data_IF_698168914605
#
_entry.id   IF_698168914605
#
_cell.length_a   1.000
_cell.length_b   1.000
_cell.length_c   1.000
_cell.angle_alpha   90.00
_cell.angle_beta   90.00
_cell.angle_gamma   90.00
#
_symmetry.space_group_name_H-M   'P 1'
#
loop_
_entity.id
_entity.type
_entity.pdbx_description
1 polymer ?
#
# COMPACT_ATOMS: atom_id res chain seq x y z
N UNK A 1 -14.11 -8.15 -35.16
CA UNK A 1 -13.93 -8.21 -36.68
C UNK A 1 -13.90 -9.60 -37.31
N UNK A 2 -14.68 -10.68 -37.66
CA UNK A 2 -14.93 -11.62 -38.62
C UNK A 2 -14.83 -11.72 -40.01
N UNK A 3 -13.05 -11.38 -40.44
CA UNK A 3 -12.72 -11.84 -41.62
C UNK A 3 -12.66 -13.25 -41.43
N UNK A 4 -13.68 -13.93 -42.67
CA UNK A 4 -13.50 -15.13 -43.05
C UNK A 4 -11.76 -15.37 -43.83
N UNK A 5 -11.44 -16.26 -42.93
CA UNK A 5 -10.10 -17.20 -43.17
C UNK A 5 -10.16 -18.03 -43.87
N UNK A 6 -9.51 -18.01 -44.84
CA UNK A 6 -9.12 -18.93 -45.66
C UNK A 6 -8.84 -20.54 -45.41
N UNK A 7 -9.76 -21.30 -45.97
CA UNK A 7 -9.23 -23.25 -45.27
C UNK A 7 -8.43 -23.65 -46.24
N UNK A 8 -6.66 -23.40 -45.70
CA UNK A 8 -5.53 -23.63 -46.15
C UNK A 8 -5.17 -24.62 -44.81
N UNK A 9 -3.83 -25.42 -45.39
CA UNK A 9 -3.46 -26.38 -44.12
C UNK A 9 -2.51 -25.47 -43.48
N UNK A 10 -1.63 -24.58 -44.05
CA UNK A 10 -1.37 -23.38 -43.23
C UNK A 10 -1.72 -22.94 -42.38
N UNK A 11 -2.78 -22.17 -42.80
CA UNK A 11 -3.84 -21.67 -41.55
C UNK A 11 -3.80 -22.31 -40.60
N UNK A 12 -4.58 -23.35 -40.76
CA UNK A 12 -5.06 -24.18 -39.61
C UNK A 12 -4.08 -24.44 -38.59
N UNK A 13 -2.58 -24.83 -39.22
CA UNK A 13 -1.60 -25.05 -38.45
C UNK A 13 -1.27 -23.50 -37.53
N UNK A 14 -1.71 -22.31 -37.79
CA UNK A 14 -1.15 -21.51 -37.47
C UNK A 14 -2.24 -20.87 -36.25
N UNK A 15 -3.25 -21.23 -36.87
CA UNK A 15 -4.24 -21.29 -36.01
C UNK A 15 -3.77 -22.31 -34.85
N UNK A 16 -4.01 -23.40 -34.88
CA UNK A 16 -3.84 -24.50 -34.02
C UNK A 16 -2.44 -24.12 -32.63
N UNK A 17 -1.49 -23.37 -33.42
CA UNK A 17 -0.15 -22.86 -32.55
C UNK A 17 -0.67 -21.75 -31.76
N UNK A 18 -1.71 -21.02 -32.99
CA UNK A 18 -2.15 -19.71 -31.92
C UNK A 18 -2.76 -19.96 -30.77
N UNK A 19 -3.55 -21.00 -30.22
CA UNK A 19 -4.61 -21.59 -30.06
C UNK A 19 -3.80 -22.12 -28.60
N UNK A 20 -2.39 -22.80 -28.69
CA UNK A 20 -1.95 -23.51 -27.82
C UNK A 20 -1.14 -22.73 -27.22
N UNK A 21 -0.40 -21.44 -27.71
CA UNK A 21 0.07 -20.43 -26.96
C UNK A 21 -0.82 -19.65 -26.35
N UNK A 22 -2.26 -19.55 -26.79
CA UNK A 22 -3.32 -18.55 -25.67
C UNK A 22 -3.60 -19.34 -24.81
N UNK A 23 -3.78 -20.83 -24.55
CA UNK A 23 -3.84 -21.81 -23.58
C UNK A 23 -3.04 -22.07 -22.57
N UNK A 24 -1.42 -21.98 -23.01
CA UNK A 24 -0.22 -21.95 -22.34
C UNK A 24 -0.11 -20.31 -21.51
N UNK A 25 -0.74 -19.15 -22.23
CA UNK A 25 -0.68 -17.97 -21.86
C UNK A 25 -1.56 -17.79 -20.44
N UNK A 26 -2.83 -18.04 -20.94
CA UNK A 26 -3.63 -18.26 -19.73
C UNK A 26 -3.62 -18.90 -18.44
N UNK A 27 -3.21 -20.17 -18.59
CA UNK A 27 -2.38 -21.30 -17.45
C UNK A 27 -1.45 -20.15 -16.43
N UNK A 28 -0.42 -19.34 -17.01
CA UNK A 28 0.61 -18.80 -16.54
C UNK A 28 0.13 -17.47 -16.14
N UNK A 29 -1.01 -16.71 -16.79
CA UNK A 29 -1.64 -15.53 -15.93
C UNK A 29 -2.78 -16.05 -14.61
N UNK A 30 -3.39 -17.05 -15.00
CA UNK A 30 -3.55 -17.34 -13.27
C UNK A 30 -3.16 -17.94 -12.50
N UNK A 31 -1.94 -18.67 -12.81
CA UNK A 31 -0.69 -19.04 -11.50
C UNK A 31 -0.12 -17.35 -11.02
N UNK A 32 0.30 -16.48 -12.03
CA UNK A 32 0.44 -15.35 -11.44
C UNK A 32 -0.32 -14.74 -10.71
N UNK A 33 -1.81 -14.69 -10.65
CA UNK A 33 -3.03 -14.19 -10.17
C UNK A 33 -2.79 -14.72 -8.85
N UNK A 34 -2.89 -15.90 -8.85
CA UNK A 34 -2.68 -17.01 -7.46
C UNK A 34 -1.65 -16.51 -6.33
N UNK A 35 -0.23 -16.28 -6.76
CA UNK A 35 0.52 -15.93 -5.87
C UNK A 35 0.27 -14.39 -5.50
N UNK A 36 -0.22 -13.51 -6.65
CA UNK A 36 -0.23 -12.00 -6.20
C UNK A 36 -1.26 -12.06 -5.09
N UNK A 37 -2.43 -12.82 -4.91
CA UNK A 37 -3.52 -13.28 -4.11
C UNK A 37 -2.91 -13.43 -3.00
N UNK A 38 -2.15 -14.35 -3.11
CA UNK A 38 -1.33 -14.59 -1.76
C UNK A 38 -0.63 -13.61 -0.63
N UNK A 39 0.09 -12.50 -1.56
CA UNK A 39 1.16 -11.34 -1.18
C UNK A 39 0.00 -10.36 -0.70
N UNK A 40 -1.01 -10.16 -1.42
CA UNK A 40 -1.95 -9.28 -0.88
C UNK A 40 -2.57 -9.58 0.33
N UNK A 41 -2.86 -10.90 0.38
CA UNK A 41 -3.78 -11.15 1.63
C UNK A 41 -2.45 -11.13 2.94
N UNK A 42 -1.26 -11.31 2.46
CA UNK A 42 0.10 -11.23 3.77
C UNK A 42 0.13 -9.76 4.22
N UNK A 43 -0.05 -9.02 3.02
CA UNK A 43 -0.34 -7.24 3.41
C UNK A 43 -1.38 -7.25 4.46
N UNK A 44 -2.47 -7.61 4.16
CA UNK A 44 -3.57 -7.54 4.53
C UNK A 44 -3.98 -7.36 5.99
N UNK A 45 -2.86 -8.46 6.54
CA UNK A 45 -3.01 -8.98 7.65
C UNK A 45 -1.95 -7.80 8.51
N UNK A 46 -1.12 -7.47 7.79
CA UNK A 46 0.23 -6.91 8.41
C UNK A 46 -0.46 -5.61 8.86
N UNK A 47 -1.23 -4.86 7.58
CA UNK A 47 -2.25 -3.43 7.85
C UNK A 47 -2.85 -3.49 9.12
N UNK A 48 -3.66 -4.80 9.55
CA UNK A 48 -4.79 -4.99 10.61
C UNK A 48 -3.58 -4.67 11.77
N UNK A 49 -2.40 -5.79 12.03
CA UNK A 49 -1.75 -5.50 13.09
C UNK A 49 -1.34 -4.22 13.46
N UNK A 50 -0.70 -3.31 12.28
CA UNK A 50 -0.04 -2.15 12.97
C UNK A 50 -1.34 -1.05 12.83
N UNK A 51 -2.58 -1.32 12.13
CA UNK A 51 -3.75 -0.76 12.63
C UNK A 51 -4.19 -0.74 13.83
N UNK A 52 -4.25 -1.95 14.83
CA UNK A 52 -3.89 -2.13 16.45
C UNK A 52 -3.12 -1.45 17.14
N UNK A 53 -1.79 -1.52 16.43
CA UNK A 53 -0.75 -0.85 17.37
C UNK A 53 -1.02 0.59 17.59
N UNK A 54 -1.43 1.06 16.16
CA UNK A 54 -1.48 2.38 16.20
C UNK A 54 -2.51 3.47 16.74
N UNK A 55 -3.72 2.34 17.15
CA UNK A 55 -4.79 3.05 17.84
C UNK A 55 -4.44 3.14 19.37
N UNK A 56 -3.58 2.25 19.97
CA UNK A 56 -2.72 2.18 20.89
C UNK A 56 -1.88 3.58 21.40
N UNK A 57 -0.95 3.46 20.17
CA UNK A 57 0.02 4.61 20.32
C UNK A 57 -0.64 6.23 19.92
N UNK A 58 -1.29 6.04 19.50
CA UNK A 58 -2.49 6.99 18.96
C UNK A 58 -2.77 7.99 20.24
N UNK A 59 -3.38 7.14 21.29
CA UNK A 59 -3.93 7.05 22.67
C UNK A 59 -3.33 7.83 23.75
N UNK A 60 -1.71 7.03 23.27
CA UNK A 60 -1.21 7.07 24.71
C UNK A 60 0.10 8.93 23.63
N UNK A 61 0.00 8.78 23.51
CA UNK A 61 0.16 10.50 22.29
C UNK A 61 -0.33 11.75 22.45
N UNK A 62 -1.80 11.28 22.59
CA UNK A 62 -2.66 12.50 23.10
C UNK A 62 -2.87 12.47 24.40
N UNK A 63 -2.82 11.54 24.96
CA UNK A 63 -2.86 11.70 26.51
C UNK A 63 -1.80 12.48 27.13
N UNK A 64 -0.56 12.49 26.63
CA UNK A 64 0.94 12.95 26.64
C UNK A 64 0.79 14.74 25.92
N UNK A 65 0.08 14.79 25.12
CA UNK A 65 -0.20 16.22 24.91
C UNK A 65 -1.42 16.71 25.72
N UNK A 66 -2.31 16.31 26.35
CA UNK A 66 -3.36 16.54 27.15
C UNK A 66 -2.66 17.55 28.23
N UNK A 67 -1.49 16.41 29.23
CA UNK A 67 -0.76 16.59 30.00
C UNK A 67 0.06 18.16 29.95
N UNK A 68 0.47 18.30 28.53
CA UNK A 68 1.25 19.28 28.19
C UNK A 68 0.60 20.68 28.27
N UNK A 69 -0.38 20.56 27.76
CA UNK A 69 -1.37 21.44 27.27
C UNK A 69 -1.58 21.96 28.98
N UNK A 70 -2.13 21.19 29.67
CA UNK A 70 -2.65 21.39 31.70
C UNK A 70 -1.22 22.19 31.92
N UNK A 71 0.30 21.32 31.98
CA UNK A 71 1.13 22.03 32.12
C UNK A 71 1.86 23.27 31.52
N UNK A 72 1.55 23.82 30.21
CA UNK A 72 1.98 25.17 29.85
C UNK A 72 0.85 26.22 29.25
N UNK A 73 0.04 25.48 29.00
CA UNK A 73 -1.27 26.20 28.24
C UNK A 73 -1.54 25.80 26.74
N UNK A 74 -2.34 26.08 26.47
CA UNK A 74 -2.53 25.73 25.18
C UNK A 74 -1.89 26.80 24.24
N UNK A 75 -1.93 27.72 24.12
CA UNK A 75 -1.08 28.86 23.47
C UNK A 75 -0.09 28.55 23.07
N UNK A 76 0.85 28.34 24.25
CA UNK A 76 2.40 28.28 24.75
C UNK A 76 3.19 26.82 23.63
N UNK A 77 1.62 25.53 23.91
CA UNK A 77 2.01 24.82 23.58
C UNK A 77 2.29 24.91 21.51
N UNK A 78 1.09 25.51 21.45
CA UNK A 78 0.72 25.80 20.11
C UNK A 78 2.07 26.72 19.02
N UNK A 79 2.56 27.96 20.36
CA UNK A 79 3.89 28.55 19.41
C UNK A 79 5.01 28.07 19.88
N UNK A 80 5.09 26.79 20.26
CA UNK A 80 6.41 25.61 20.27
C UNK A 80 6.22 25.01 19.61
N UNK A 81 5.03 23.98 18.53
CA UNK A 81 4.88 23.14 18.11
C UNK A 81 5.18 24.03 16.41
N UNK A 82 4.94 25.41 16.03
CA UNK A 82 5.19 26.04 15.05
C UNK A 82 6.79 26.11 14.69
N UNK A 83 7.51 26.18 15.85
CA UNK A 83 8.74 25.72 15.98
C UNK A 83 9.48 25.05 15.23
N UNK A 84 9.05 23.91 15.43
CA UNK A 84 8.94 22.24 14.98
C UNK A 84 9.35 21.78 13.30
N UNK A 85 10.36 21.88 12.86
CA UNK A 85 10.36 21.83 11.44
C UNK A 85 9.42 20.41 11.09
N UNK A 86 8.51 20.94 9.91
CA UNK A 86 8.35 19.43 9.94
C UNK A 86 9.08 18.57 8.81
N UNK A 87 9.08 17.26 9.35
CA UNK A 87 9.82 15.89 8.98
C UNK A 87 9.61 15.76 7.62
N UNK A 88 10.50 15.70 6.55
CA UNK A 88 10.59 15.83 5.22
C UNK A 88 11.70 14.49 4.80
N UNK A 89 12.08 13.57 6.08
CA UNK A 89 13.29 12.79 5.28
C UNK A 89 12.86 11.61 5.19
N UNK A 90 11.97 11.18 4.13
CA UNK A 90 11.21 9.56 4.02
C UNK A 90 12.17 9.51 2.79
N UNK A 91 12.78 8.42 2.92
CA UNK A 91 13.38 7.89 1.57
C UNK A 91 12.49 6.61 0.95
N UNK A 92 12.06 6.49 -0.12
CA UNK A 92 10.91 5.61 -0.65
C UNK A 92 12.08 4.89 -1.70
N UNK A 93 11.67 3.49 -1.34
CA UNK A 93 12.74 2.96 -2.30
C UNK A 93 11.15 1.94 -3.29
N UNK A 94 11.26 1.46 -4.29
CA UNK A 94 10.54 0.07 -5.03
C UNK A 94 11.11 -0.78 -4.99
N UNK A 95 10.46 -1.85 -4.71
CA UNK A 95 10.88 -3.13 -4.79
C UNK A 95 9.66 -3.95 -6.06
N UNK A 96 9.85 -4.66 -6.32
CA UNK A 96 9.18 -5.59 -7.74
C UNK A 96 8.67 -6.62 -6.69
N UNK A 97 7.27 -6.63 -6.97
CA UNK A 97 6.73 -8.01 -6.24
C UNK A 97 5.93 -8.76 -8.10
N UNK A 98 6.36 -9.31 -8.63
CA UNK A 98 5.57 -10.17 -10.01
C UNK A 98 5.10 -8.89 -10.83
N UNK A 99 6.45 -8.29 -11.20
CA UNK A 99 6.03 -6.89 -12.13
C UNK A 99 5.61 -6.09 -11.65
N UNK A 100 4.89 -5.92 -9.98
CA UNK A 100 4.28 -4.55 -9.79
C UNK A 100 5.20 -3.87 -8.88
N UNK A 101 5.27 -2.77 -8.91
CA UNK A 101 6.10 -1.89 -8.18
C UNK A 101 5.70 -1.34 -6.62
N UNK A 102 6.34 -1.95 -5.92
CA UNK A 102 5.57 -1.83 -4.37
C UNK A 102 6.33 -0.75 -4.27
N UNK A 103 5.80 0.61 -3.11
CA UNK A 103 7.06 1.18 -2.43
C UNK A 103 7.11 0.41 -0.95
N UNK A 104 8.40 0.71 -0.75
CA UNK A 104 9.29 0.41 1.13
C UNK A 104 9.55 1.84 1.52
N UNK A 105 9.31 1.74 2.55
CA UNK A 105 9.83 3.43 3.36
C UNK A 105 10.63 3.18 4.08
N UNK A 106 12.13 3.34 3.70
CA UNK A 106 13.10 3.13 5.18
C UNK A 106 12.37 4.05 6.36
N UNK A 107 13.09 3.18 7.56
CA UNK A 107 12.73 3.87 9.03
C UNK A 107 13.66 5.43 8.71
N UNK A 108 12.65 6.25 9.36
CA UNK A 108 12.94 7.17 10.24
C UNK A 108 13.75 7.47 10.89
N UNK A 109 15.43 7.01 10.79
CA UNK A 109 16.56 7.27 11.47
C UNK A 109 17.25 8.74 12.21
N UNK A 110 16.71 9.13 13.11
CA UNK A 110 17.05 10.21 13.42
C UNK A 110 17.27 10.43 15.02
N UNK A 111 18.59 10.96 15.88
CA UNK A 111 18.10 11.85 17.10
C UNK A 111 17.22 12.33 17.28
N UNK A 112 16.78 12.07 18.22
CA UNK A 112 15.88 12.32 18.96
C UNK A 112 15.71 13.68 19.98
N UNK A 113 16.61 14.83 18.75
CA UNK A 113 17.19 16.29 19.79
C UNK A 113 15.62 17.04 19.21
N UNK A 114 15.56 17.56 20.46
CA UNK A 114 14.07 18.65 20.32
C UNK A 114 14.78 19.84 20.08
N UNK A 115 14.06 20.40 18.69
CA UNK A 115 14.32 21.43 17.87
C UNK A 115 14.06 23.06 18.45
N UNK A 116 13.52 22.88 19.73
CA UNK A 116 13.31 23.87 20.70
C UNK A 116 13.80 24.21 21.64
N UNK A 117 13.66 25.76 22.38
CA UNK A 117 14.47 25.93 23.28
C UNK A 117 14.13 25.32 24.76
N UNK A 118 14.98 25.05 25.90
CA UNK A 118 14.85 25.12 27.07
C UNK A 118 14.30 25.96 27.70
N UNK A 119 13.90 27.04 27.68
CA UNK A 119 13.51 27.69 28.10
C UNK A 119 12.01 27.74 27.69
N UNK A 120 10.70 28.00 28.65
CA UNK A 120 9.55 28.08 28.83
C UNK A 120 8.77 26.49 28.18
N UNK A 121 9.40 25.31 28.53
CA UNK A 121 9.02 24.18 27.96
C UNK A 121 9.11 23.04 29.27
N UNK A 122 8.17 22.51 29.25
CA UNK A 122 7.94 21.27 30.42
C UNK A 122 8.43 19.72 29.80
N UNK A 123 8.98 19.01 30.60
CA UNK A 123 9.16 17.33 30.57
C UNK A 123 7.88 16.75 30.04
N UNK A 124 6.66 17.76 30.37
CA UNK A 124 5.37 16.84 29.40
C UNK A 124 5.24 17.12 28.12
N UNK A 125 6.21 18.12 27.66
CA UNK A 125 6.09 18.43 26.00
C UNK A 125 6.88 17.73 25.57
N UNK A 126 8.08 17.40 26.12
CA UNK A 126 9.15 16.03 25.61
C UNK A 126 8.57 15.01 25.75
N UNK A 127 8.06 14.51 26.58
CA UNK A 127 6.89 13.20 26.15
C UNK A 127 6.31 12.62 25.51
N UNK A 128 5.22 14.56 25.23
CA UNK A 128 4.47 14.08 23.65
C UNK A 128 5.27 14.64 22.70
N UNK A 129 6.11 15.46 22.67
CA UNK A 129 7.02 15.13 21.45
C UNK A 129 7.42 13.79 20.57
N UNK A 130 8.13 13.11 21.97
CA UNK A 130 8.55 11.36 21.28
C UNK A 130 7.45 10.89 21.51
N UNK A 131 5.88 10.37 22.07
CA UNK A 131 5.11 10.07 21.81
C UNK A 131 5.02 10.19 19.94
N UNK A 132 4.62 11.71 19.66
CA UNK A 132 3.82 11.64 18.19
C UNK A 132 5.30 11.49 17.13
N UNK A 133 6.78 11.51 17.42
CA UNK A 133 7.82 10.83 16.69
C UNK A 133 7.56 9.18 16.25
N UNK A 134 6.94 8.50 17.72
CA UNK A 134 6.25 7.13 17.26
C UNK A 134 5.60 6.94 16.21
N UNK A 135 4.07 7.54 16.40
CA UNK A 135 3.42 7.87 15.60
C UNK A 135 3.88 8.02 14.66
N UNK A 136 4.45 9.09 13.82
CA UNK A 136 4.62 9.30 12.77
C UNK A 136 5.58 8.13 12.37
N UNK A 137 6.18 7.35 12.89
CA UNK A 137 7.12 5.84 12.17
C UNK A 137 6.16 4.84 11.81
N UNK A 138 4.91 4.94 12.67
CA UNK A 138 4.36 3.77 12.33
C UNK A 138 3.00 4.46 11.58
N UNK A 139 2.91 5.54 11.42
CA UNK A 139 2.38 5.97 10.18
C UNK A 139 2.88 5.94 8.86
N UNK A 140 4.20 6.17 8.70
CA UNK A 140 4.98 5.93 7.82
C UNK A 140 4.86 4.40 7.38
N UNK A 141 4.76 3.44 7.93
CA UNK A 141 4.64 1.57 8.00
C UNK A 141 3.15 2.01 7.16
N UNK A 142 2.26 2.35 8.00
CA UNK A 142 0.66 1.81 7.16
C UNK A 142 0.68 2.20 5.97
N UNK A 143 1.10 3.82 5.81
CA UNK A 143 1.32 4.59 4.23
C UNK A 143 1.85 3.39 3.57
N UNK A 144 2.68 2.87 3.83
CA UNK A 144 3.90 1.63 2.80
C UNK A 144 2.45 0.52 2.88
N UNK A 145 2.37 0.21 3.28
CA UNK A 145 1.63 -1.21 3.36
C UNK A 145 0.30 -0.69 2.78
N UNK A 146 -0.71 0.12 2.87
CA UNK A 146 -1.48 0.42 2.44
C UNK A 146 -1.62 1.03 0.89
N UNK A 147 -0.44 1.54 0.51
CA UNK A 147 -0.30 1.46 -0.61
C UNK A 147 0.13 0.31 -2.07
N UNK A 148 0.82 -0.25 -1.17
CA UNK A 148 1.40 -1.71 -1.29
C UNK A 148 -0.26 -2.49 -1.82
N UNK A 149 -0.62 -2.37 -0.52
CA UNK A 149 -2.40 -2.98 -1.07
C UNK A 149 -2.85 -2.73 -1.90
N UNK A 150 -3.18 -1.26 -1.89
CA UNK A 150 -4.02 -0.74 -3.41
C UNK A 150 -3.22 -1.03 -4.99
N UNK A 151 -2.11 -1.16 -4.62
CA UNK A 151 -0.79 -1.60 -6.45
C UNK A 151 -1.51 -2.77 -6.19
N UNK A 152 -1.43 -3.65 -5.82
CA UNK A 152 -1.38 -5.34 -5.79
C UNK A 152 -2.89 -5.32 -6.16
N UNK A 153 -3.49 -5.41 -5.34
CA UNK A 153 -5.17 -5.17 -6.08
C UNK A 153 -5.53 -4.63 -7.65
N UNK A 154 -4.89 -3.47 -7.47
CA UNK A 154 -5.02 -2.80 -8.91
C UNK A 154 -5.03 -3.91 -10.34
N UNK A 155 -3.58 -4.57 -10.04
CA UNK A 155 -2.56 -4.95 -11.13
C UNK A 155 -3.76 -6.43 -10.82
N UNK A 156 -4.02 -7.14 -9.68
CA UNK A 156 -5.06 -8.75 -9.78
C UNK A 156 -6.19 -7.92 -10.59
N UNK A 157 -6.81 -7.01 -10.44
CA UNK A 157 -8.58 -6.50 -10.92
C UNK A 157 -7.96 -6.57 -12.57
N UNK A 158 -6.69 -5.93 -12.72
CA UNK A 158 -6.54 -5.87 -14.37
C UNK A 158 -6.27 -7.41 -14.59
N UNK A 159 -5.51 -8.45 -14.02
CA UNK A 159 -4.89 -9.62 -14.51
C UNK A 159 -6.55 -10.02 -14.54
N UNK A 160 -7.12 -10.41 -13.58
CA UNK A 160 -8.91 -11.09 -13.82
C UNK A 160 -9.69 -10.66 -14.93
N UNK A 161 -9.53 -8.77 -15.46
CA UNK A 161 -10.38 -8.69 -17.04
C UNK A 161 -9.87 -9.18 -17.98
N UNK A 162 -8.25 -9.66 -18.21
CA UNK A 162 -7.63 -10.08 -19.26
C UNK A 162 -8.31 -12.03 -19.23
N UNK A 163 -7.59 -12.47 -18.12
CA UNK A 163 -8.31 -13.64 -18.13
C UNK A 163 -9.61 -14.21 -17.94
N UNK A 164 -10.47 -13.46 -18.14
CA UNK A 164 -11.79 -13.51 -18.03
C UNK A 164 -12.46 -12.06 -18.17
N UNK A 165 -12.92 -11.91 -19.32
CA UNK A 165 -13.71 -10.82 -20.10
C UNK A 165 -15.14 -10.81 -19.77
N UNK A 166 -15.74 -10.19 -19.53
CA UNK A 166 -17.19 -9.89 -19.07
C UNK A 166 -17.88 -10.68 -19.74
N UNK A 167 -18.20 -11.80 -19.14
CA UNK A 167 -19.12 -12.70 -20.13
C UNK A 167 -20.79 -11.63 -20.64
N UNK A 168 -20.44 -11.36 -22.07
CA UNK A 168 -21.67 -10.41 -22.08
C UNK A 168 -23.32 -11.72 -22.31
N UNK A 169 -24.21 -11.34 -22.05
CA UNK A 169 -25.08 -12.23 -21.76
C UNK A 169 -26.22 -12.12 -23.00
N UNK A 170 -24.84 -13.26 -23.91
CA UNK A 170 -25.67 -13.81 -25.30
C UNK A 170 -25.63 -15.05 -25.41
N UNK A 171 -26.84 -15.48 -25.13
CA UNK A 171 -27.94 -16.46 -25.33
C UNK A 171 -26.97 -17.11 -26.31
N UNK A 172 -26.67 -18.56 -25.24
CA UNK A 172 -25.83 -19.74 -26.18
C UNK A 172 -27.20 -20.45 -27.98
N UNK A 173 -27.37 -19.79 -28.58
CA UNK A 173 -27.63 -21.22 -29.47
C UNK A 173 -27.08 -22.22 -29.25
N UNK A 174 -26.77 -23.29 -28.98
CA UNK A 174 -26.37 -24.40 -29.14
C UNK A 174 -26.33 -24.71 -30.44
N UNK A 175 -25.32 -24.86 -31.09
CA UNK A 175 -25.37 -26.12 -32.11
C UNK A 175 -25.19 -27.23 -32.12
N UNK A 176 -26.87 -27.79 -32.76
CA UNK A 176 -27.25 -28.33 -32.86
C UNK A 176 -27.31 -28.95 -34.54
#
# INVERSE_FOLDING_TARGET
MNGKIASTRGNLIRISRSLLLAQKGHDLLEQKRQILMMELVRHIEEAKVVQKDMAQVFSSAYKALERANISLGIDAVEEVAHAIPEEARFIIRLRSVMGVEVPEVDELEGRLEPSYSFFGTSGALDEAYLAFRQVLHLLSRLAEVETSIYRLAFQIRKTHRRVEPPRLSSGVPQCT
#
